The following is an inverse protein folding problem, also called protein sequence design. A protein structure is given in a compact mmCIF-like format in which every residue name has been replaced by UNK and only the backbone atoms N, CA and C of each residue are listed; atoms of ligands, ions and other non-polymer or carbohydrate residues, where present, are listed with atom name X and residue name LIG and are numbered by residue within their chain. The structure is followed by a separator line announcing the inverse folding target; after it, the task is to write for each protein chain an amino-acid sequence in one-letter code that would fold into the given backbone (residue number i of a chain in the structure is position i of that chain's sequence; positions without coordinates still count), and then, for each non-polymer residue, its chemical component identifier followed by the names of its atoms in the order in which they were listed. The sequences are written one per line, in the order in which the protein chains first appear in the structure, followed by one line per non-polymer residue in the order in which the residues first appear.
data_IF_619950666096
#
_entry.id   IF_619950666096
#
_cell.length_a   1.000
_cell.length_b   1.000
_cell.length_c   1.000
_cell.angle_alpha   90.00
_cell.angle_beta   90.00
_cell.angle_gamma   90.00
#
_symmetry.space_group_name_H-M   'P 1'
#
loop_
_entity.id
_entity.type
_entity.pdbx_description
1 polymer ?
#
# COMPACT_ATOMS: atom_id res chain seq x y z
N UNK A 1 -45.37 12.84 14.75
CA UNK A 1 -44.15 12.10 15.11
C UNK A 1 -44.13 11.31 13.78
N UNK A 2 -42.90 11.42 13.15
CA UNK A 2 -42.57 10.55 11.84
C UNK A 2 -41.29 9.90 12.70
N UNK A 3 -41.02 9.07 12.53
CA UNK A 3 -40.33 7.96 12.62
C UNK A 3 -39.32 8.06 11.09
N UNK A 4 -38.10 8.59 11.10
CA UNK A 4 -37.11 8.44 10.31
C UNK A 4 -35.78 7.62 10.02
N UNK A 5 -36.26 6.32 9.78
CA UNK A 5 -35.67 4.80 9.77
C UNK A 5 -34.07 4.72 9.20
N UNK A 6 -33.21 5.11 9.74
CA UNK A 6 -31.44 5.27 8.58
C UNK A 6 -31.44 3.76 8.85
N UNK A 7 -31.52 2.75 8.05
CA UNK A 7 -30.60 1.97 7.37
C UNK A 7 -31.23 1.96 5.76
N UNK A 8 -30.70 2.51 5.18
CA UNK A 8 -30.00 1.86 3.54
C UNK A 8 -28.61 2.75 2.49
N UNK A 9 -27.99 1.66 2.47
CA UNK A 9 -27.12 2.24 1.91
C UNK A 9 -26.82 0.72 1.63
N UNK A 10 -27.18 0.24 0.28
CA UNK A 10 -26.99 -0.70 -0.62
C UNK A 10 -25.95 -0.70 -1.75
N UNK A 11 -25.32 -1.43 -1.47
CA UNK A 11 -23.61 -1.25 -2.53
C UNK A 11 -24.11 -1.81 -4.39
N UNK A 12 -23.85 -0.75 -5.12
CA UNK A 12 -24.43 -1.20 -6.41
C UNK A 12 -22.96 -0.99 -6.99
N UNK A 13 -22.99 -2.82 -7.32
CA UNK A 13 -21.44 -3.09 -8.38
C UNK A 13 -21.12 -2.07 -9.58
N UNK A 14 -20.00 -1.69 -9.67
CA UNK A 14 -19.15 -1.53 -10.84
C UNK A 14 -19.82 -0.07 -11.75
N UNK A 15 -20.65 0.93 -10.93
CA UNK A 15 -21.11 2.22 -11.33
C UNK A 15 -19.91 3.36 -10.84
N UNK A 16 -19.11 4.26 -11.29
CA UNK A 16 -18.34 5.08 -11.13
C UNK A 16 -19.59 6.19 -10.56
N UNK A 17 -19.97 6.35 -9.38
CA UNK A 17 -20.40 7.63 -8.78
C UNK A 17 -19.84 9.04 -9.71
N UNK A 18 -20.43 9.39 -10.63
CA UNK A 18 -19.90 10.85 -10.87
C UNK A 18 -20.91 11.92 -10.06
N UNK A 19 -19.88 12.34 -8.76
CA UNK A 19 -20.32 13.34 -8.06
C UNK A 19 -20.63 14.51 -8.99
N UNK A 20 -21.84 14.74 -9.89
CA UNK A 20 -21.85 16.24 -10.52
C UNK A 20 -22.50 16.56 -9.58
N UNK A 21 -21.74 17.77 -9.01
CA UNK A 21 -21.87 18.81 -8.70
C UNK A 21 -23.05 19.85 -8.90
N UNK A 22 -24.21 20.01 -8.46
CA UNK A 22 -24.97 20.85 -9.29
C UNK A 22 -25.18 22.22 -9.53
N UNK A 23 -24.06 22.99 -8.48
CA UNK A 23 -23.53 24.16 -9.19
C UNK A 23 -21.87 24.74 -9.60
N UNK A 24 -21.90 22.95 -10.46
CA UNK A 24 -20.67 23.46 -11.52
C UNK A 24 -19.26 24.61 -10.93
N UNK A 25 -18.82 24.60 -9.62
CA UNK A 25 -17.65 25.32 -9.32
C UNK A 25 -16.30 23.86 -9.29
N UNK A 26 -16.01 24.19 -10.40
CA UNK A 26 -14.65 23.13 -10.35
C UNK A 26 -13.38 23.16 -8.93
N UNK A 27 -13.74 24.47 -8.35
CA UNK A 27 -12.97 24.44 -6.91
C UNK A 27 -13.29 24.03 -5.96
N UNK A 28 -14.05 23.17 -5.35
CA UNK A 28 -14.30 22.84 -4.30
C UNK A 28 -15.22 21.01 -4.08
N UNK A 29 -14.32 20.27 -4.62
CA UNK A 29 -14.05 18.92 -4.13
C UNK A 29 -13.44 18.83 -3.34
N UNK A 30 -13.98 18.59 -1.79
CA UNK A 30 -12.95 18.40 -0.73
C UNK A 30 -12.41 17.52 -0.97
N UNK A 31 -10.46 17.83 -1.27
CA UNK A 31 -9.77 16.80 -1.12
C UNK A 31 -10.24 15.42 0.15
N UNK A 32 -11.03 14.56 -0.07
CA UNK A 32 -11.68 13.51 0.82
C UNK A 32 -10.22 13.04 1.22
N UNK A 33 -9.56 12.98 2.01
CA UNK A 33 -8.42 11.98 2.35
C UNK A 33 -9.43 10.67 2.52
N UNK A 34 -8.67 9.93 1.44
CA UNK A 34 -10.07 8.58 1.50
C UNK A 34 -9.77 7.50 2.25
N UNK A 35 -8.15 7.78 2.52
CA UNK A 35 -7.73 6.39 3.66
C UNK A 35 -7.76 6.90 4.86
N UNK A 36 -6.77 8.32 5.06
CA UNK A 36 -6.73 9.31 6.44
C UNK A 36 -5.62 8.87 6.81
N UNK A 37 -5.40 9.82 8.15
CA UNK A 37 -3.72 9.61 8.86
C UNK A 37 -3.92 8.39 8.99
N UNK A 38 -2.30 7.89 8.79
CA UNK A 38 -1.84 6.95 9.81
C UNK A 38 -0.92 7.01 10.87
N UNK A 39 -0.94 6.39 12.13
CA UNK A 39 -0.81 7.07 13.24
C UNK A 39 0.97 6.77 13.45
N UNK A 40 1.46 7.98 14.28
CA UNK A 40 2.59 8.61 14.10
C UNK A 40 2.87 9.25 12.76
N UNK A 41 2.15 9.48 11.56
CA UNK A 41 2.69 10.09 10.75
C UNK A 41 1.29 10.61 10.20
N UNK A 42 1.46 12.33 10.56
CA UNK A 42 0.20 13.16 10.96
C UNK A 42 0.14 13.82 9.27
N UNK A 43 -0.83 14.68 8.86
CA UNK A 43 -1.13 14.69 7.14
C UNK A 43 -1.50 16.18 7.56
N UNK A 44 -0.54 16.94 8.47
CA UNK A 44 -0.77 18.15 8.84
C UNK A 44 0.59 19.33 8.74
N UNK A 45 0.28 20.48 8.14
CA UNK A 45 1.55 21.36 8.43
C UNK A 45 2.31 20.89 7.39
N UNK A 46 3.86 20.63 8.33
CA UNK A 46 4.50 20.32 6.85
C UNK A 46 4.93 18.84 6.66
N UNK A 47 3.95 18.00 6.98
CA UNK A 47 3.49 16.63 6.79
C UNK A 47 1.86 16.47 5.96
N UNK A 48 1.68 17.03 5.34
CA UNK A 48 0.21 17.27 4.44
C UNK A 48 0.46 16.28 3.26
N UNK A 49 1.46 16.32 2.87
CA UNK A 49 2.07 15.38 1.34
C UNK A 49 1.85 14.06 1.46
N UNK A 50 1.94 13.20 2.88
CA UNK A 50 1.83 12.08 2.98
C UNK A 50 0.34 11.67 2.53
N UNK A 51 -0.73 12.77 2.16
CA UNK A 51 -2.09 12.24 1.44
C UNK A 51 -1.91 12.51 -0.01
N UNK A 52 -0.78 12.44 -0.48
CA UNK A 52 -0.80 13.01 -1.84
C UNK A 52 -0.75 11.30 -3.10
N UNK A 53 -0.71 10.36 -2.55
CA UNK A 53 -0.78 9.44 -3.03
C UNK A 53 -1.94 8.46 -2.53
N UNK A 54 -3.06 8.51 -1.90
CA UNK A 54 -4.22 7.91 -1.31
C UNK A 54 -4.89 7.50 -2.55
N UNK A 55 -5.37 8.22 -3.35
CA UNK A 55 -5.78 7.88 -4.52
C UNK A 55 -5.27 6.74 -5.41
N UNK A 56 -3.23 6.66 -5.84
CA UNK A 56 -3.17 5.90 -6.12
C UNK A 56 -2.69 4.46 -5.28
N UNK A 57 -2.66 4.63 -3.69
CA UNK A 57 -3.55 3.35 -3.11
C UNK A 57 -4.39 2.86 -3.50
N UNK A 58 -5.50 3.29 -3.35
CA UNK A 58 -6.78 2.77 -3.61
C UNK A 58 -6.97 1.95 -4.99
N UNK A 59 -6.23 2.85 -6.12
CA UNK A 59 -6.61 2.28 -7.60
C UNK A 59 -5.67 0.96 -7.65
N UNK A 60 -4.62 1.57 -6.88
CA UNK A 60 -3.31 0.03 -7.02
C UNK A 60 -4.04 -1.14 -6.46
N UNK A 61 -4.62 -1.13 -4.79
CA UNK A 61 -5.73 -1.96 -4.61
C UNK A 61 -6.50 -2.80 -5.02
N UNK A 62 -7.09 -1.70 -5.89
CA UNK A 62 -8.80 -2.05 -6.53
C UNK A 62 -8.39 -3.39 -7.56
N UNK A 63 -7.37 -2.53 -8.48
CA UNK A 63 -6.78 -3.37 -9.43
C UNK A 63 -6.10 -4.83 -8.91
N UNK A 64 -5.28 -4.47 -8.06
CA UNK A 64 -4.97 -6.20 -7.72
C UNK A 64 -5.52 -6.93 -6.78
N UNK A 65 -6.44 -6.52 -5.85
CA UNK A 65 -7.43 -7.88 -5.43
C UNK A 65 -8.46 -8.16 -6.91
N UNK A 66 -8.76 -6.95 -7.80
CA UNK A 66 -9.83 -7.83 -8.54
C UNK A 66 -8.84 -8.42 -9.60
N UNK A 67 -7.65 -8.15 -10.07
CA UNK A 67 -6.83 -9.15 -10.60
C UNK A 67 -6.75 -10.52 -10.12
N UNK A 68 -6.88 -10.78 -8.86
CA UNK A 68 -6.53 -11.64 -8.38
C UNK A 68 -7.81 -12.24 -7.31
N UNK A 69 -8.70 -11.91 -7.93
CA UNK A 69 -9.96 -12.03 -7.42
C UNK A 69 -10.26 -12.19 -6.17
N UNK A 70 -9.86 -10.81 -5.44
CA UNK A 70 -9.20 -11.09 -3.76
C UNK A 70 -11.09 -10.45 -3.14
N UNK A 71 -11.46 -10.85 -1.89
CA UNK A 71 -12.16 -10.12 -1.28
C UNK A 71 -11.77 -9.97 0.12
N UNK A 72 -12.03 -8.91 1.20
CA UNK A 72 -11.65 -8.74 2.53
C UNK A 72 -12.38 -10.15 3.46
N UNK A 73 -10.96 -10.63 3.81
CA UNK A 73 -10.66 -11.86 4.46
C UNK A 73 -9.98 -12.75 3.87
N UNK A 74 -9.79 -12.65 2.39
CA UNK A 74 -9.34 -13.59 1.36
C UNK A 74 -7.48 -13.89 1.93
N UNK A 75 -6.98 -14.96 1.64
CA UNK A 75 -5.55 -14.58 1.71
C UNK A 75 -4.60 -13.98 0.91
N UNK A 76 -4.12 -13.07 1.24
CA UNK A 76 -3.39 -12.34 0.33
C UNK A 76 -4.05 -11.13 -0.25
N UNK A 77 -5.31 -10.88 0.49
CA UNK A 77 -6.30 -9.07 0.08
C UNK A 77 -5.09 -7.78 0.73
N UNK A 78 -4.94 -7.10 0.09
CA UNK A 78 -4.68 -6.06 0.64
C UNK A 78 -5.51 -4.57 0.59
N UNK A 79 -6.26 -4.10 1.63
CA UNK A 79 -6.37 -2.55 1.79
C UNK A 79 -5.71 -1.70 1.61
N UNK A 80 -6.71 -0.52 0.92
CA UNK A 80 -5.56 0.59 0.76
C UNK A 80 -5.23 1.08 1.95
N UNK A 81 -5.37 1.14 3.39
CA UNK A 81 -4.80 1.27 4.46
C UNK A 81 -3.75 0.96 5.03
N UNK A 82 -3.46 -0.89 4.39
CA UNK A 82 -2.30 -1.84 4.12
C UNK A 82 -1.15 -1.20 3.55
N UNK A 83 -1.95 -0.82 2.16
CA UNK A 83 -0.76 -0.40 1.47
C UNK A 83 0.28 1.03 2.03
N UNK A 84 -0.67 2.02 2.32
CA UNK A 84 -0.90 3.30 3.11
C UNK A 84 0.67 2.95 4.22
N UNK A 85 -0.32 1.98 5.09
CA UNK A 85 0.82 2.01 6.67
C UNK A 85 2.21 1.06 6.07
N UNK A 86 2.51 0.78 4.80
CA UNK A 86 3.74 0.15 4.52
C UNK A 86 4.47 1.34 3.44
N UNK A 87 3.56 2.26 2.96
CA UNK A 87 4.33 3.51 2.61
C UNK A 87 5.06 4.11 3.27
N UNK A 88 4.28 4.43 4.68
CA UNK A 88 4.83 5.10 5.80
C UNK A 88 5.85 5.17 6.59
N UNK A 89 6.07 3.41 6.56
CA UNK A 89 6.86 2.91 6.76
C UNK A 89 7.88 3.38 6.11
N UNK A 90 8.13 2.65 4.93
CA UNK A 90 8.98 2.65 3.71
C UNK A 90 9.41 4.43 3.40
N UNK A 91 8.80 5.06 3.43
CA UNK A 91 9.29 6.37 2.87
C UNK A 91 8.13 7.84 3.57
N UNK A 92 7.70 7.51 4.34
CA UNK A 92 6.52 8.52 5.29
C UNK A 92 7.70 9.46 5.84
N UNK A 93 8.46 9.05 6.43
CA UNK A 93 9.22 10.05 7.12
C UNK A 93 9.59 11.35 7.12
N UNK A 94 9.34 11.98 8.08
CA UNK A 94 9.57 13.43 7.97
C UNK A 94 10.52 14.32 6.95
N UNK A 95 11.70 13.58 6.90
CA UNK A 95 12.36 13.84 5.99
C UNK A 95 12.75 13.38 4.53
N UNK A 96 11.55 12.43 4.21
CA UNK A 96 11.70 11.71 2.99
C UNK A 96 10.80 12.07 1.66
N UNK A 97 9.71 13.56 2.09
CA UNK A 97 8.98 13.82 1.09
C UNK A 97 9.38 13.27 -0.08
N UNK A 98 10.54 13.63 -0.89
CA UNK A 98 10.71 13.38 -2.17
C UNK A 98 10.44 11.90 -2.69
N UNK A 99 11.30 11.07 -1.63
CA UNK A 99 10.91 9.78 -1.69
C UNK A 99 9.42 9.30 -1.70
N UNK A 100 8.67 9.62 -0.58
CA UNK A 100 7.28 9.25 -0.33
C UNK A 100 6.70 9.98 -2.19
N UNK A 101 6.72 10.73 -2.40
CA UNK A 101 5.80 11.70 -3.55
C UNK A 101 6.63 10.90 -5.41
N UNK A 102 7.46 10.10 -5.06
CA UNK A 102 7.62 9.53 -6.49
C UNK A 102 8.07 7.78 -6.55
N UNK A 103 8.28 7.26 -5.24
CA UNK A 103 8.83 5.81 -4.72
C UNK A 103 8.23 5.40 -3.44
N UNK A 104 7.03 5.78 -3.31
CA UNK A 104 6.36 5.70 -1.85
C UNK A 104 6.44 4.37 -1.36
N UNK A 105 7.01 2.85 -1.88
CA UNK A 105 6.69 1.82 -1.55
C UNK A 105 8.57 1.11 -1.78
N UNK A 106 9.35 2.26 -2.45
CA UNK A 106 10.36 1.51 -2.10
C UNK A 106 11.08 0.21 -2.63
N UNK A 107 10.47 -0.25 -3.99
CA UNK A 107 10.38 -1.76 -4.27
C UNK A 107 11.57 -1.79 -5.36
N UNK A 108 11.98 -0.83 -6.02
CA UNK A 108 13.38 -0.64 -6.87
C UNK A 108 14.22 -0.24 -6.44
N UNK A 109 14.85 -0.47 -5.12
CA UNK A 109 15.97 0.08 -5.03
C UNK A 109 17.77 -0.79 -5.22
N UNK A 110 18.28 0.20 -5.52
CA UNK A 110 19.48 -0.31 -6.25
C UNK A 110 20.30 -1.11 -6.00
N UNK A 111 20.54 -1.05 -4.50
CA UNK A 111 21.33 -1.94 -3.59
C UNK A 111 20.65 -3.49 -3.32
N UNK A 112 19.55 -3.54 -3.18
CA UNK A 112 18.72 -4.56 -2.97
C UNK A 112 17.85 -5.35 -4.46
N UNK A 113 18.28 -5.42 -5.51
CA UNK A 113 17.72 -5.35 -6.76
C UNK A 113 18.31 -6.57 -6.83
N UNK A 114 17.09 -7.53 -7.30
CA UNK A 114 16.94 -8.84 -7.85
C UNK A 114 16.34 -9.42 -8.96
N UNK A 115 17.09 -10.03 -10.08
CA UNK A 115 16.28 -10.71 -11.54
C UNK A 115 14.63 -10.61 -11.43
N UNK A 116 14.30 -11.32 -10.08
CA UNK A 116 13.07 -11.58 -10.01
C UNK A 116 11.99 -10.34 -10.02
N UNK A 117 12.82 -8.96 -9.41
CA UNK A 117 11.50 -7.57 -9.94
C UNK A 117 11.27 -7.72 -10.75
N UNK A 118 12.27 -7.78 -11.98
CA UNK A 118 12.29 -7.62 -13.14
C UNK A 118 10.86 -9.06 -14.07
N UNK A 119 10.90 -9.84 -13.54
CA UNK A 119 10.13 -11.14 -13.70
C UNK A 119 8.48 -10.74 -12.95
N UNK A 120 8.70 -10.98 -11.90
CA UNK A 120 7.35 -10.62 -10.97
C UNK A 120 6.68 -8.84 -11.17
N UNK A 121 7.19 -7.90 -10.79
CA UNK A 121 7.07 -7.08 -11.58
C UNK A 121 7.43 -5.80 -12.63
N UNK A 122 7.74 -6.28 -13.15
CA UNK A 122 8.02 -5.79 -14.79
C UNK A 122 9.07 -4.65 -14.80
N UNK A 123 9.55 -4.71 -13.77
CA UNK A 123 10.54 -3.20 -13.16
C UNK A 123 12.03 -3.74 -14.05
N UNK A 124 12.98 -2.73 -14.44
CA UNK A 124 14.00 -2.17 -14.76
C UNK A 124 14.59 -1.81 -13.68
N UNK A 125 16.22 -2.64 -13.64
CA UNK A 125 17.03 -1.81 -12.20
C UNK A 125 17.62 -0.88 -12.44
N UNK A 126 17.00 0.05 -11.58
CA UNK A 126 17.48 1.56 -11.79
C UNK A 126 16.28 2.37 -12.21
N UNK A 127 14.73 1.88 -13.07
CA UNK A 127 13.79 2.87 -13.43
C UNK A 127 13.81 3.84 -12.77
N UNK A 128 13.31 4.92 -13.18
CA UNK A 128 12.64 6.07 -13.05
C UNK A 128 10.98 5.38 -12.46
N UNK A 129 11.03 5.91 -11.11
CA UNK A 129 9.97 5.42 -10.31
C UNK A 129 8.53 6.31 -10.48
N UNK A 130 7.53 6.02 -10.71
CA UNK A 130 6.10 7.12 -10.08
C UNK A 130 5.41 6.14 -9.10
N UNK A 131 4.46 6.69 -7.91
CA UNK A 131 3.41 6.59 -7.46
C UNK A 131 2.90 5.41 -7.69
N UNK A 132 2.37 5.09 -8.76
CA UNK A 132 1.43 4.10 -9.75
C UNK A 132 2.05 3.07 -9.83
N UNK A 133 3.75 3.27 -9.87
CA UNK A 133 4.46 1.97 -10.66
C UNK A 133 4.67 1.54 -9.82
N UNK A 134 5.32 2.22 -8.64
CA UNK A 134 5.75 1.76 -6.94
C UNK A 134 4.86 1.16 -6.59
N UNK A 135 3.49 1.56 -6.46
CA UNK A 135 2.42 1.13 -5.50
C UNK A 135 2.14 -0.37 -6.47
N UNK A 136 1.62 -0.73 -7.72
CA UNK A 136 1.59 -2.00 -8.24
C UNK A 136 2.49 -2.53 -8.24
N UNK A 137 3.77 -1.95 -8.49
CA UNK A 137 5.20 -3.30 -8.49
C UNK A 137 5.17 -3.89 -6.82
N UNK A 138 4.70 -3.08 -6.06
CA UNK A 138 5.35 -3.36 -4.44
C UNK A 138 4.12 -4.39 -4.31
N UNK A 139 2.59 -4.46 -4.67
CA UNK A 139 1.66 -5.34 -4.56
C UNK A 139 1.87 -6.68 -5.18
N UNK A 140 2.50 -6.64 -6.10
CA UNK A 140 3.01 -8.33 -6.76
C UNK A 140 4.21 -8.63 -6.59
N UNK A 141 5.60 -7.98 -5.88
CA UNK A 141 6.49 -8.61 -4.86
C UNK A 141 5.68 -8.87 -3.51
N UNK A 142 4.89 -7.74 -2.96
CA UNK A 142 4.18 -8.56 -1.78
C UNK A 142 3.93 -9.97 -1.84
N UNK A 143 2.60 -9.83 -2.69
CA UNK A 143 2.56 -11.24 -2.58
C UNK A 143 4.01 -11.99 -2.84
N UNK A 144 4.16 -11.78 -4.09
CA UNK A 144 5.76 -13.38 -4.36
C UNK A 144 6.23 -13.33 -3.19
N UNK A 145 6.60 -12.35 -1.87
CA UNK A 145 6.80 -12.84 -0.90
C UNK A 145 6.06 -13.83 0.52
N UNK A 146 4.96 -12.92 -0.29
CA UNK A 146 4.16 -14.02 1.08
C UNK A 146 3.59 -15.27 0.77
N UNK A 147 4.02 -15.53 -0.53
CA UNK A 147 3.41 -17.18 -1.05
C UNK A 147 4.91 -18.36 -0.88
N UNK A 148 4.46 -19.03 -0.71
CA UNK A 148 5.31 -20.34 -1.14
C UNK A 148 5.22 -20.73 -2.63
N UNK A 149 6.15 -21.26 -3.26
CA UNK A 149 5.75 -21.44 -4.55
C UNK A 149 6.42 -22.87 -4.72
N UNK A 150 5.85 -23.48 -5.88
CA UNK A 150 6.34 -24.92 -6.22
C UNK A 150 7.48 -24.85 -7.50
N UNK A 151 8.11 -26.15 -7.50
CA UNK A 151 8.97 -26.30 -8.33
C UNK A 151 8.63 -25.76 -9.96
N UNK A 152 7.67 -25.40 -9.88
CA UNK A 152 7.49 -24.08 -11.18
C UNK A 152 7.11 -22.77 -11.41
N UNK A 153 7.47 -22.37 -9.91
CA UNK A 153 7.06 -21.25 -9.79
C UNK A 153 5.17 -20.99 -9.23
N UNK A 154 4.36 -21.80 -9.31
CA UNK A 154 3.17 -21.40 -9.11
C UNK A 154 3.52 -21.08 -7.64
N UNK A 155 2.02 -20.08 -6.90
CA UNK A 155 1.63 -19.84 -5.63
C UNK A 155 0.82 -21.42 -5.02
N UNK A 156 1.43 -21.83 -4.22
CA UNK A 156 0.70 -22.64 -3.34
C UNK A 156 -0.18 -22.58 -1.99
N UNK A 157 0.80 -21.67 -0.93
CA UNK A 157 0.56 -21.51 0.08
C UNK A 157 0.42 -20.20 0.54
N UNK A 158 -0.44 -18.98 1.28
CA UNK A 158 -0.26 -18.17 1.89
C UNK A 158 0.53 -18.05 3.16
N UNK A 159 1.56 -17.27 3.56
CA UNK A 159 2.62 -17.91 4.69
C UNK A 159 1.70 -16.74 5.69
N UNK A 160 0.98 -15.70 5.13
CA UNK A 160 0.20 -14.38 6.14
C UNK A 160 1.16 -12.96 5.89
N UNK A 161 0.15 -12.34 5.67
CA UNK A 161 0.61 -10.67 5.54
C UNK A 161 2.07 -10.12 6.14
N UNK A 162 2.48 -11.11 7.46
CA UNK A 162 3.87 -10.69 8.67
C UNK A 162 4.58 -11.23 7.79
N UNK A 163 4.50 -12.13 6.92
CA UNK A 163 5.34 -13.30 6.27
C UNK A 163 5.88 -12.34 5.00
N UNK A 164 5.16 -11.70 4.23
CA UNK A 164 5.28 -11.19 3.15
C UNK A 164 6.03 -9.80 3.56
N UNK A 165 5.71 -9.22 4.47
CA UNK A 165 6.11 -8.22 4.81
C UNK A 165 7.92 -8.15 5.60
N UNK A 166 7.99 -9.21 5.94
CA UNK A 166 8.85 -9.23 6.83
C UNK A 166 10.02 -10.14 5.53
N UNK A 167 9.58 -10.32 4.21
CA UNK A 167 10.42 -10.92 3.35
C UNK A 167 10.38 -9.96 2.50
N UNK A 168 9.77 -9.08 2.36
CA UNK A 168 9.56 -7.52 1.22
C UNK A 168 11.00 -6.92 1.67
N UNK A 169 11.38 -6.23 3.12
CA UNK A 169 12.67 -6.44 3.51
C UNK A 169 13.59 -6.90 3.64
N UNK A 170 14.38 -6.51 3.01
CA UNK A 170 15.72 -7.29 2.75
C UNK A 170 17.00 -7.52 3.62
N UNK A 171 16.55 -6.22 4.10
CA UNK A 171 17.45 -5.79 5.08
C UNK A 171 17.64 -6.23 6.41
N UNK A 172 18.38 -7.36 6.65
CA UNK A 172 19.45 -7.92 7.99
C UNK A 172 20.30 -7.36 9.04
N UNK A 173 19.75 -5.80 8.85
CA UNK A 173 21.28 -5.43 9.83
C UNK A 173 20.18 -5.12 11.40
N UNK A 174 20.76 -4.37 12.04
CA UNK A 174 19.96 -4.57 13.67
C UNK A 174 18.58 -3.45 13.70
N UNK A 175 17.61 -4.09 14.17
CA UNK A 175 16.50 -2.96 14.31
C UNK A 175 16.93 -1.70 14.96
N UNK A 176 16.25 -0.63 14.47
CA UNK A 176 16.37 0.92 14.77
C UNK A 176 15.77 0.93 16.16
N UNK A 177 14.88 0.20 16.73
CA UNK A 177 14.58 0.05 18.13
C UNK A 177 16.02 0.18 19.38
N UNK A 178 16.65 -0.42 18.64
CA UNK A 178 18.11 -1.23 19.54
C UNK A 178 18.13 -2.13 19.91
N UNK A 179 16.72 -2.66 19.72
CA UNK A 179 16.32 -4.48 20.01
C UNK A 179 17.75 -5.44 19.47
N UNK A 180 17.52 -6.37 19.31
CA UNK A 180 18.51 -7.85 19.27
C UNK A 180 17.98 -7.90 17.21
N UNK A 181 16.86 -7.85 17.39
CA UNK A 181 16.03 -8.11 16.34
C UNK A 181 16.63 -7.58 14.78
N UNK A 182 16.26 -8.32 14.28
CA UNK A 182 16.43 -7.80 12.76
C UNK A 182 15.37 -6.57 12.09
N UNK A 183 16.09 -5.69 11.11
CA UNK A 183 15.25 -4.71 10.92
C UNK A 183 14.14 -4.97 10.16
N UNK A 184 14.19 -5.99 9.02
CA UNK A 184 12.82 -6.64 8.84
C UNK A 184 12.19 -7.43 9.94
N UNK A 185 12.28 -7.70 11.02
CA UNK A 185 11.16 -8.27 12.05
C UNK A 185 10.24 -7.10 12.38
N UNK A 186 11.60 -5.88 12.32
CA UNK A 186 10.78 -4.32 13.21
C UNK A 186 10.01 -3.87 12.23
N UNK A 187 10.32 -4.20 11.03
CA UNK A 187 9.46 -3.50 9.75
C UNK A 187 8.22 -4.07 9.52
N UNK A 188 8.26 -5.57 9.69
CA UNK A 188 7.20 -6.22 9.25
C UNK A 188 5.58 -5.82 10.56
N UNK A 189 6.86 -6.18 11.76
CA UNK A 189 5.41 -5.55 12.71
C UNK A 189 5.20 -4.33 13.22
N UNK A 190 5.27 -2.97 12.52
CA UNK A 190 5.67 -1.74 12.72
C UNK A 190 3.89 -1.56 11.41
N UNK A 191 4.67 -2.38 10.38
CA UNK A 191 3.89 -2.04 9.18
C UNK A 191 1.92 -3.03 9.85
N UNK A 192 2.22 -4.27 10.54
CA UNK A 192 0.94 -4.96 10.95
C UNK A 192 0.52 -4.26 11.89
N UNK A 193 1.30 -3.18 12.26
CA UNK A 193 0.19 -2.48 13.93
C UNK A 193 -0.10 -1.57 13.18
N UNK A 194 0.47 -0.74 12.06
CA UNK A 194 -0.14 0.40 11.75
C UNK A 194 -1.44 0.42 10.62
N UNK A 195 -1.46 -1.20 10.32
CA UNK A 195 -2.57 -1.29 8.86
C UNK A 195 -3.63 -1.75 9.88
N UNK A 196 -3.79 -1.39 11.14
CA UNK A 196 -5.34 -1.79 11.55
C UNK A 196 -6.19 -0.60 12.04
#
# INVERSE_FOLDING_TARGET
MKQTNFYLYHYAANNPIKYIDPTGRDDDIPILHLIGEIEGYPETGDTEWRAANDQVFIDACNNYNSKYNLSEGDDGYVSPRMLKAQAMVESGGANDKDAFLTDPLQVNNYDDWVPEKARICGLTRGQEMTPETSAAAALEWRRYKGYIHDNNGNETEWEGDWKANYDYNGNRRPAPDGSDREHREWYADREQELSQ
#
